data_IF_346868374487
#
_entry.id   IF_346868374487
#
_cell.length_a   1.000
_cell.length_b   1.000
_cell.length_c   1.000
_cell.angle_alpha   90.00
_cell.angle_beta   90.00
_cell.angle_gamma   90.00
#
_symmetry.space_group_name_H-M   'P 1'
#
loop_
_entity.id
_entity.type
_entity.pdbx_description
1 polymer ?
#
# COMPACT_ATOMS: atom_id res chain seq x y z
N UNK A 1 31.00 -27.11 -45.81
CA UNK A 1 31.76 -26.09 -46.22
C UNK A 1 31.37 -24.87 -46.91
N UNK A 2 31.15 -25.22 -48.41
CA UNK A 2 30.59 -23.87 -49.82
C UNK A 2 29.44 -23.22 -49.17
N UNK A 3 28.22 -24.05 -49.28
CA UNK A 3 27.73 -23.38 -47.93
C UNK A 3 27.29 -22.31 -47.49
N UNK A 4 28.31 -22.78 -46.22
CA UNK A 4 28.32 -21.80 -44.67
C UNK A 4 29.25 -20.62 -45.21
N UNK A 5 30.05 -20.42 -46.51
CA UNK A 5 30.36 -19.46 -46.82
C UNK A 5 29.65 -18.36 -47.57
N UNK A 6 28.86 -19.19 -48.70
CA UNK A 6 27.80 -18.51 -48.99
C UNK A 6 26.95 -17.74 -47.96
N UNK A 7 26.58 -18.34 -47.20
CA UNK A 7 25.49 -17.73 -46.19
C UNK A 7 26.00 -15.99 -44.88
N UNK A 8 27.79 -16.44 -44.87
CA UNK A 8 28.62 -15.61 -44.36
C UNK A 8 28.56 -14.55 -45.28
N UNK A 9 28.76 -14.93 -46.29
CA UNK A 9 28.84 -13.60 -47.47
C UNK A 9 27.59 -12.57 -47.60
N UNK A 10 26.04 -13.76 -47.73
CA UNK A 10 24.70 -12.95 -48.10
C UNK A 10 24.68 -11.77 -46.63
N UNK A 11 25.16 -12.80 -45.24
CA UNK A 11 25.08 -11.53 -44.34
C UNK A 11 25.75 -10.44 -44.10
N UNK A 12 26.98 -10.24 -44.25
CA UNK A 12 27.82 -9.59 -44.80
C UNK A 12 27.27 -7.95 -45.55
N UNK A 13 26.99 -8.60 -46.79
CA UNK A 13 26.62 -7.70 -47.79
C UNK A 13 25.03 -7.25 -47.08
N UNK A 14 24.10 -7.78 -46.90
CA UNK A 14 22.84 -7.65 -45.91
C UNK A 14 23.05 -6.29 -44.85
N UNK A 15 24.45 -6.57 -43.89
CA UNK A 15 24.86 -5.76 -42.89
C UNK A 15 25.16 -4.30 -43.21
N UNK A 16 26.11 -4.74 -44.61
CA UNK A 16 26.62 -3.09 -45.53
C UNK A 16 25.53 -2.66 -45.92
N UNK A 17 24.63 -3.07 -46.73
CA UNK A 17 23.40 -2.44 -47.55
C UNK A 17 23.01 -1.50 -46.48
N UNK A 18 22.47 -2.03 -45.06
CA UNK A 18 21.82 -1.25 -44.02
C UNK A 18 22.62 -0.55 -43.17
N UNK A 19 23.70 -1.10 -43.13
CA UNK A 19 24.73 -0.65 -42.07
C UNK A 19 23.89 1.10 -41.23
N UNK A 20 23.85 1.83 -42.32
CA UNK A 20 23.10 2.69 -41.54
C UNK A 20 21.68 3.33 -40.84
N UNK A 21 21.36 2.42 -41.11
CA UNK A 21 19.94 2.22 -40.81
C UNK A 21 20.47 1.13 -39.60
N UNK A 22 21.39 0.43 -39.32
CA UNK A 22 21.62 -0.71 -37.98
C UNK A 22 22.06 0.89 -36.73
N UNK A 23 22.98 1.42 -37.67
CA UNK A 23 23.46 2.09 -36.88
C UNK A 23 22.73 3.31 -36.03
N UNK A 24 21.92 3.90 -36.76
CA UNK A 24 20.50 4.49 -35.93
C UNK A 24 20.01 3.99 -35.37
N UNK A 25 19.55 2.68 -35.55
CA UNK A 25 18.74 1.59 -34.60
C UNK A 25 19.70 1.53 -33.41
N UNK A 26 21.27 1.63 -33.32
CA UNK A 26 22.06 1.42 -32.41
C UNK A 26 22.14 2.87 -31.88
N UNK A 27 22.13 3.80 -31.88
CA UNK A 27 22.46 5.20 -31.58
C UNK A 27 20.87 5.13 -30.61
N UNK A 28 19.83 4.67 -31.34
CA UNK A 28 18.31 5.30 -30.81
C UNK A 28 18.15 4.09 -29.30
N UNK A 29 18.62 2.81 -29.50
CA UNK A 29 18.72 2.13 -28.49
C UNK A 29 19.20 2.51 -27.16
N UNK A 30 20.65 2.95 -27.62
CA UNK A 30 21.74 4.27 -26.53
C UNK A 30 20.85 4.93 -25.74
N UNK A 31 19.93 5.87 -26.71
CA UNK A 31 19.64 6.93 -26.29
C UNK A 31 18.88 6.72 -24.67
N UNK A 32 17.95 5.62 -25.39
CA UNK A 32 16.68 4.88 -24.13
C UNK A 32 17.30 4.29 -23.35
N UNK A 33 18.68 3.39 -23.14
CA UNK A 33 19.16 2.92 -21.92
C UNK A 33 19.66 4.20 -21.24
N UNK A 34 20.22 5.15 -21.80
CA UNK A 34 20.72 6.37 -21.47
C UNK A 34 19.46 7.14 -20.51
N UNK A 35 18.28 7.27 -20.93
CA UNK A 35 16.88 7.97 -20.49
C UNK A 35 16.76 6.87 -19.18
N UNK A 36 16.40 5.71 -19.23
CA UNK A 36 16.49 4.46 -18.53
C UNK A 36 17.28 4.70 -17.24
N UNK A 37 18.42 4.97 -17.66
CA UNK A 37 19.11 5.25 -16.42
C UNK A 37 19.54 6.29 -15.43
N UNK A 38 19.51 7.49 -15.90
CA UNK A 38 19.06 8.68 -15.75
C UNK A 38 17.69 8.44 -15.01
N UNK A 39 16.73 7.98 -15.13
CA UNK A 39 15.36 8.42 -14.66
C UNK A 39 15.67 7.11 -13.62
N UNK A 40 15.93 6.16 -13.43
CA UNK A 40 16.68 5.00 -12.23
C UNK A 40 17.47 6.19 -11.02
N UNK A 41 18.38 6.81 -11.69
CA UNK A 41 19.18 7.68 -10.98
C UNK A 41 18.43 8.52 -10.05
N UNK A 42 17.94 9.48 -10.83
CA UNK A 42 16.80 10.59 -10.23
C UNK A 42 16.26 10.02 -9.18
N UNK A 43 15.39 8.96 -9.10
CA UNK A 43 14.30 8.48 -8.31
C UNK A 43 15.19 7.84 -7.31
N UNK A 44 15.87 6.85 -7.52
CA UNK A 44 16.91 6.60 -6.40
C UNK A 44 17.61 8.10 -5.16
N UNK A 45 17.87 9.33 -6.14
CA UNK A 45 17.94 10.19 -5.43
C UNK A 45 16.81 10.98 -4.61
N UNK A 46 15.85 10.79 -5.10
CA UNK A 46 14.55 11.63 -4.75
C UNK A 46 14.24 10.96 -3.27
N UNK A 47 14.37 9.06 -3.18
CA UNK A 47 13.77 8.44 -1.98
C UNK A 47 14.94 8.90 -1.44
N UNK A 48 16.07 8.53 -1.15
CA UNK A 48 17.10 9.10 -0.42
C UNK A 48 16.81 10.24 0.72
N UNK A 49 16.20 11.65 -0.16
CA UNK A 49 16.17 12.78 0.53
C UNK A 49 14.48 12.19 1.16
N UNK A 50 13.74 11.64 0.61
CA UNK A 50 12.47 11.25 1.19
C UNK A 50 12.68 10.14 2.70
N UNK A 51 13.60 9.73 2.35
CA UNK A 51 14.26 8.62 3.37
C UNK A 51 15.04 9.56 4.51
N UNK A 52 15.76 10.56 4.43
CA UNK A 52 16.25 11.51 5.50
C UNK A 52 15.42 12.64 5.97
N UNK A 53 14.16 12.90 5.33
CA UNK A 53 13.02 14.14 6.13
C UNK A 53 12.40 13.03 6.80
N UNK A 54 11.81 11.64 6.48
CA UNK A 54 11.64 11.00 7.53
C UNK A 54 12.16 11.03 8.98
N UNK A 55 13.49 10.64 8.56
CA UNK A 55 14.33 10.52 9.89
C UNK A 55 14.59 11.47 10.49
N UNK A 56 14.02 12.76 10.11
CA UNK A 56 14.55 13.94 10.50
C UNK A 56 12.95 14.71 11.28
N UNK A 57 11.91 14.00 10.57
CA UNK A 57 10.84 14.07 11.12
C UNK A 57 10.59 13.37 12.62
N UNK A 58 11.39 12.15 12.32
CA UNK A 58 11.53 11.36 13.67
C UNK A 58 11.91 12.36 15.00
N UNK A 59 13.62 12.78 14.47
CA UNK A 59 13.92 13.88 15.53
C UNK A 59 13.30 14.77 15.90
N UNK A 60 12.61 14.98 14.91
CA UNK A 60 11.80 16.78 15.54
C UNK A 60 10.62 15.89 16.46
N UNK A 61 10.15 14.97 16.38
CA UNK A 61 8.90 14.36 17.31
C UNK A 61 9.87 13.93 18.86
N UNK A 62 11.27 13.84 18.71
CA UNK A 62 11.74 13.58 20.07
C UNK A 62 11.70 15.07 20.80
N UNK A 63 12.48 16.01 19.67
CA UNK A 63 12.32 17.33 20.58
C UNK A 63 11.24 17.90 20.56
N UNK A 64 10.06 16.86 20.86
CA UNK A 64 8.67 18.23 20.78
C UNK A 64 8.40 19.21 19.93
N UNK A 65 8.65 19.35 18.79
CA UNK A 65 8.78 19.68 17.95
C UNK A 65 7.35 19.67 16.87
N UNK A 66 6.43 19.38 17.58
CA UNK A 66 5.78 18.27 16.47
C UNK A 66 4.90 19.29 15.51
N UNK A 67 4.51 20.54 15.53
CA UNK A 67 4.48 21.56 13.95
C UNK A 67 5.40 21.22 12.86
N UNK A 68 6.41 21.57 13.66
CA UNK A 68 7.74 21.16 12.20
C UNK A 68 7.54 19.37 11.73
N UNK A 69 7.42 18.59 13.01
CA UNK A 69 7.28 17.32 12.20
C UNK A 69 6.18 16.57 10.93
N UNK A 70 4.66 17.14 11.59
CA UNK A 70 3.90 17.24 11.34
C UNK A 70 3.73 18.17 9.22
N UNK A 71 4.70 19.37 9.60
CA UNK A 71 4.81 19.91 7.88
C UNK A 71 5.34 19.13 6.97
N UNK A 72 6.67 17.92 7.81
CA UNK A 72 7.57 17.46 6.98
C UNK A 72 7.31 16.37 6.54
N UNK A 73 5.99 15.30 7.23
CA UNK A 73 5.14 14.26 7.09
C UNK A 73 4.66 14.46 5.97
N UNK A 74 3.63 15.56 6.14
CA UNK A 74 2.77 16.22 5.49
C UNK A 74 3.54 16.32 3.74
N UNK A 75 4.38 16.66 3.85
CA UNK A 75 5.28 17.27 2.48
C UNK A 75 5.80 15.41 2.12
N UNK A 76 6.01 14.55 3.28
CA UNK A 76 6.43 13.54 2.50
C UNK A 76 5.09 12.72 1.56
N UNK A 77 4.16 12.86 2.24
CA UNK A 77 2.55 12.13 1.72
C UNK A 77 2.26 12.84 0.45
N UNK A 78 2.60 14.39 0.07
CA UNK A 78 2.81 14.99 -0.80
C UNK A 78 3.42 14.07 -2.34
N UNK A 79 4.98 13.45 -2.05
CA UNK A 79 5.67 13.44 -2.65
C UNK A 79 5.27 12.13 -3.46
N UNK A 80 4.34 11.48 -2.62
CA UNK A 80 3.44 9.79 -2.97
C UNK A 80 4.23 8.68 -3.22
N UNK A 81 5.86 9.11 -2.50
CA UNK A 81 6.82 7.53 -2.22
C UNK A 81 5.79 6.47 -1.57
N UNK A 82 5.52 5.26 -2.38
CA UNK A 82 5.34 3.92 -1.77
C UNK A 82 5.18 3.66 -0.14
N UNK A 83 6.43 3.77 0.10
CA UNK A 83 6.70 2.84 1.08
C UNK A 83 6.76 4.65 2.58
N UNK A 84 7.25 5.65 2.14
CA UNK A 84 7.90 6.66 3.30
C UNK A 84 6.10 7.66 3.34
N UNK A 85 5.32 7.69 2.11
CA UNK A 85 3.82 8.20 2.84
C UNK A 85 3.24 7.47 3.30
N UNK A 86 2.80 6.22 3.46
CA UNK A 86 2.28 5.43 4.39
C UNK A 86 2.88 5.55 5.68
N UNK A 87 3.52 5.77 6.10
CA UNK A 87 4.83 5.87 7.22
C UNK A 87 4.47 7.05 7.69
N UNK A 88 4.42 7.80 6.91
CA UNK A 88 4.14 9.44 7.14
C UNK A 88 3.07 9.95 8.26
N UNK A 89 1.68 9.12 7.28
CA UNK A 89 0.15 8.82 7.88
C UNK A 89 0.10 8.10 8.94
N UNK A 90 1.05 6.96 9.13
CA UNK A 90 0.96 6.19 10.57
C UNK A 90 1.10 7.31 11.39
N UNK A 91 2.51 7.76 11.11
CA UNK A 91 3.28 8.70 12.68
C UNK A 91 2.27 9.59 12.44
N UNK A 92 1.70 10.25 12.25
CA UNK A 92 0.60 11.65 11.83
C UNK A 92 -0.15 11.52 13.37
N UNK A 93 -0.86 9.98 12.82
CA UNK A 93 -2.13 9.34 13.45
C UNK A 93 -1.22 9.25 14.58
N UNK A 94 -0.38 8.40 14.97
CA UNK A 94 0.13 7.48 16.56
C UNK A 94 0.23 8.88 17.30
N UNK A 95 1.07 9.70 16.93
CA UNK A 95 1.68 11.00 17.24
C UNK A 95 0.04 12.30 17.65
N UNK A 96 -0.97 11.89 17.06
CA UNK A 96 -1.92 13.03 17.21
C UNK A 96 -1.76 14.57 16.73
N UNK A 97 -0.70 14.17 15.23
CA UNK A 97 -0.50 15.92 14.98
C UNK A 97 -1.26 16.34 14.11
N UNK A 98 -2.58 15.97 13.60
CA UNK A 98 -3.48 16.48 12.85
C UNK A 98 -4.78 16.13 13.60
N UNK A 99 -5.38 16.82 13.78
CA UNK A 99 -7.34 16.75 14.52
C UNK A 99 -7.73 16.88 13.91
N UNK A 100 -7.58 17.21 12.25
CA UNK A 100 -9.13 17.04 11.40
C UNK A 100 -9.22 15.88 11.25
N UNK A 101 -10.04 15.26 11.66
CA UNK A 101 -10.97 13.46 11.13
C UNK A 101 -10.46 13.72 8.89
N UNK A 102 -11.10 14.67 8.17
CA UNK A 102 -11.16 14.90 6.81
C UNK A 102 -10.05 14.87 6.71
N UNK A 103 -9.31 15.55 6.98
CA UNK A 103 -7.57 15.77 6.37
C UNK A 103 -6.66 14.31 6.61
N UNK A 104 -7.41 14.01 7.32
CA UNK A 104 -6.47 12.38 7.62
C UNK A 104 -6.98 11.50 6.50
N UNK A 105 -8.56 11.63 6.24
CA UNK A 105 -9.12 10.46 5.70
C UNK A 105 -8.46 10.77 4.24
N UNK A 106 -8.54 11.94 3.54
CA UNK A 106 -7.60 12.28 2.39
C UNK A 106 -6.48 12.17 2.29
N UNK A 107 -5.88 12.02 3.12
CA UNK A 107 -4.31 11.36 3.18
C UNK A 107 -4.61 9.80 3.25
N UNK A 108 -5.58 9.34 3.49
CA UNK A 108 -5.63 7.61 3.43
C UNK A 108 -5.99 7.25 1.91
N UNK A 109 -6.89 8.54 1.13
CA UNK A 109 -7.33 8.09 -0.26
C UNK A 109 -6.49 8.36 -0.87
N UNK A 110 -5.39 9.51 -0.88
CA UNK A 110 -4.40 10.01 -1.49
C UNK A 110 -3.33 8.79 -1.41
N UNK A 111 -3.06 7.91 -1.11
CA UNK A 111 -1.97 7.02 -0.53
C UNK A 111 -2.56 5.77 -1.04
N UNK A 112 -3.59 5.50 -0.92
CA UNK A 112 -4.47 4.45 -1.54
C UNK A 112 -4.21 4.74 -3.12
N UNK A 113 -4.82 5.57 -3.78
CA UNK A 113 -4.02 5.91 -5.33
C UNK A 113 -2.33 5.61 -5.56
N UNK A 114 -1.56 5.51 -4.98
CA UNK A 114 0.01 5.23 -5.25
C UNK A 114 -0.17 4.24 -5.64
N UNK A 115 0.80 4.09 -6.89
CA UNK A 115 1.09 3.16 -7.87
C UNK A 115 1.94 2.40 -7.07
N UNK A 116 2.55 0.95 -6.94
CA UNK A 116 3.83 0.06 -6.75
C UNK A 116 3.71 0.19 -5.08
N UNK A 117 2.48 0.43 -4.41
CA UNK A 117 2.36 -0.11 -2.80
C UNK A 117 2.34 -1.86 -2.52
N UNK A 118 3.05 -2.38 -2.01
CA UNK A 118 2.99 -3.73 -1.94
C UNK A 118 1.90 -4.38 -1.34
N UNK A 119 0.85 -5.43 -2.08
CA UNK A 119 -0.71 -5.53 -1.70
C UNK A 119 -0.50 -6.29 -0.24
N UNK A 120 0.00 -6.27 0.47
CA UNK A 120 0.00 -6.73 2.35
C UNK A 120 -0.50 -5.29 2.70
N UNK A 121 0.58 -4.45 2.69
CA UNK A 121 1.05 -3.13 2.98
C UNK A 121 -0.17 -2.01 2.16
N UNK A 122 -0.69 -2.67 1.31
CA UNK A 122 -2.20 -1.63 0.84
C UNK A 122 -3.39 -2.33 1.76
N UNK A 123 -3.32 -3.05 1.93
CA UNK A 123 -4.29 -3.99 3.04
C UNK A 123 -4.52 -3.64 3.80
N UNK A 124 -3.21 -3.17 4.63
CA UNK A 124 -3.40 -3.00 5.61
C UNK A 124 -3.34 -1.57 6.38
N UNK A 125 -3.19 -0.51 5.12
CA UNK A 125 -3.86 0.66 4.36
C UNK A 125 -5.63 0.54 4.71
N UNK A 126 -5.64 0.11 3.79
CA UNK A 126 -7.38 -0.28 4.03
C UNK A 126 -8.14 -0.41 5.23
N UNK A 127 -7.15 -1.11 5.98
CA UNK A 127 -8.17 -2.08 7.30
C UNK A 127 -7.40 -0.99 8.17
N UNK A 128 -6.24 0.04 8.71
CA UNK A 128 -6.57 1.04 8.94
C UNK A 128 -7.63 2.18 8.54
N UNK A 129 -7.72 2.55 7.40
CA UNK A 129 -8.35 3.30 7.05
C UNK A 129 -9.99 3.01 7.72
N UNK A 130 -10.62 1.59 7.65
CA UNK A 130 -12.03 1.12 7.68
C UNK A 130 -12.03 1.56 9.40
N UNK A 131 -10.70 0.84 9.96
CA UNK A 131 -10.82 1.22 11.90
C UNK A 131 -10.88 3.07 11.72
N UNK A 132 -9.91 3.72 11.32
CA UNK A 132 -10.23 5.43 11.59
C UNK A 132 -11.58 5.88 11.23
N UNK A 133 -12.30 5.59 10.61
CA UNK A 133 -13.56 6.07 9.71
C UNK A 133 -15.17 5.43 10.09
N UNK A 134 -14.69 4.17 11.24
CA UNK A 134 -15.97 3.38 11.41
C UNK A 134 -16.97 4.24 12.13
N UNK A 135 -16.74 4.69 13.13
CA UNK A 135 -17.61 5.74 14.01
C UNK A 135 -18.35 6.44 12.59
N UNK A 136 -18.51 7.07 12.08
CA UNK A 136 -18.97 8.14 10.96
C UNK A 136 -18.83 7.39 9.70
N UNK A 137 -18.87 6.72 8.90
CA UNK A 137 -18.95 6.29 7.71
C UNK A 137 -20.09 5.01 7.21
N UNK A 138 -20.85 5.01 5.98
CA UNK A 138 -21.62 3.78 5.95
C UNK A 138 -21.29 2.80 5.83
N UNK A 139 -22.03 1.02 6.28
CA UNK A 139 -21.63 0.04 5.76
C UNK A 139 -20.99 -0.07 4.45
N UNK A 140 -21.39 0.53 3.39
CA UNK A 140 -20.57 0.61 2.01
C UNK A 140 -19.38 0.82 1.77
N UNK A 141 -19.10 1.77 2.77
CA UNK A 141 -17.20 2.18 2.95
C UNK A 141 -16.70 1.12 3.82
N UNK A 142 -17.36 0.45 4.15
CA UNK A 142 -16.33 -0.73 5.50
C UNK A 142 -16.05 -1.40 4.46
N UNK A 143 -17.26 -1.90 3.76
CA UNK A 143 -17.21 -3.38 2.66
C UNK A 143 -16.42 -3.01 1.72
N UNK A 144 -16.46 -1.72 1.15
CA UNK A 144 -15.61 -1.30 -0.09
C UNK A 144 -14.28 -1.30 0.14
N UNK A 145 -13.49 -1.04 1.40
CA UNK A 145 -12.21 -1.30 1.96
C UNK A 145 -11.76 -2.76 2.40
N UNK A 146 -12.38 -3.29 3.48
CA UNK A 146 -12.85 -4.49 3.97
C UNK A 146 -12.94 -5.91 2.96
N UNK A 147 -13.46 -6.43 2.47
CA UNK A 147 -13.64 -7.28 1.19
C UNK A 147 -12.67 -7.54 0.27
N UNK A 148 -12.12 -6.99 -0.77
CA UNK A 148 -10.56 -7.35 -0.94
C UNK A 148 -9.76 -7.63 0.32
N UNK A 149 -9.69 -7.55 1.21
CA UNK A 149 -8.88 -8.06 2.16
C UNK A 149 -9.09 -9.75 2.65
N UNK A 150 -10.80 -9.75 2.64
CA UNK A 150 -11.06 -11.19 3.24
C UNK A 150 -11.32 -11.94 2.63
N UNK A 151 -11.50 -11.77 0.87
CA UNK A 151 -11.78 -12.48 -0.11
C UNK A 151 -10.31 -12.94 -0.87
N UNK A 152 -9.35 -12.67 -0.08
CA UNK A 152 -7.74 -12.96 -0.44
C UNK A 152 -7.17 -13.52 0.70
N UNK A 153 -5.92 -14.24 0.32
CA UNK A 153 -5.06 -14.95 1.33
C UNK A 153 -4.11 -13.66 2.49
N UNK A 154 -4.54 -12.98 2.71
CA UNK A 154 -4.01 -11.64 3.49
C UNK A 154 -3.61 -12.06 4.31
N UNK A 155 -2.26 -11.55 4.78
CA UNK A 155 -2.27 -11.70 6.40
C UNK A 155 -3.30 -10.96 7.24
N UNK A 156 -3.35 -10.27 7.33
CA UNK A 156 -4.59 -9.07 7.38
C UNK A 156 -6.66 -9.36 7.66
N UNK A 157 -6.50 -10.61 6.45
CA UNK A 157 -7.84 -11.46 7.23
C UNK A 157 -8.16 -11.64 8.20
N UNK A 158 -7.76 -12.07 9.14
CA UNK A 158 -8.60 -12.94 10.40
C UNK A 158 -8.96 -11.37 11.12
N UNK A 159 -8.12 -10.50 11.07
CA UNK A 159 -7.88 -8.91 12.21
C UNK A 159 -9.25 -8.08 11.40
N UNK A 160 -9.59 -8.64 9.64
CA UNK A 160 -10.37 -7.59 9.06
C UNK A 160 -12.01 -8.47 9.13
N UNK A 161 -12.17 -9.69 9.74
CA UNK A 161 -12.78 -10.37 9.99
C UNK A 161 -13.86 -9.88 11.14
N UNK A 162 -12.46 -9.83 12.38
CA UNK A 162 -13.06 -9.53 13.63
C UNK A 162 -12.99 -7.69 13.60
N UNK A 163 -12.69 -7.11 12.87
CA UNK A 163 -13.26 -5.94 12.65
C UNK A 163 -14.83 -5.63 12.24
N UNK A 164 -15.12 -6.24 11.28
CA UNK A 164 -16.39 -6.16 10.99
C UNK A 164 -17.36 -6.91 12.06
N UNK A 165 -17.22 -7.77 12.54
CA UNK A 165 -17.95 -8.71 13.64
C UNK A 165 -18.06 -7.22 14.70
N UNK A 166 -16.94 -6.87 14.95
CA UNK A 166 -17.10 -5.63 16.05
C UNK A 166 -17.90 -4.50 15.80
N UNK A 167 -17.87 -4.25 14.89
CA UNK A 167 -18.44 -3.34 13.90
C UNK A 167 -20.36 -3.22 13.60
N UNK A 168 -20.08 -4.39 13.25
CA UNK A 168 -21.42 -5.42 13.67
C UNK A 168 -22.37 -4.80 14.50
N UNK A 169 -21.33 -5.34 15.65
CA UNK A 169 -22.32 -5.67 17.16
C UNK A 169 -22.22 -3.76 17.94
N UNK A 170 -21.28 -3.36 17.34
CA UNK A 170 -21.26 -2.13 18.22
C UNK A 170 -22.92 -1.11 17.54
N UNK A 171 -22.95 -1.86 16.36
CA UNK A 171 -24.06 -0.78 15.30
C UNK A 171 -25.74 -1.70 15.88
N UNK A 172 -25.40 -2.88 16.97
CA UNK A 172 -26.75 -3.80 17.25
C UNK A 172 -26.87 -4.66 16.00
N UNK A 173 -26.19 -4.86 15.37
CA UNK A 173 -26.86 -5.33 13.78
C UNK A 173 -26.13 -7.04 14.09
N UNK A 174 -27.07 -7.92 15.09
CA UNK A 174 -26.24 -8.87 15.79
C UNK A 174 -26.13 -10.32 14.77
N UNK A 175 -27.19 -9.92 13.60
CA UNK A 175 -26.96 -11.45 13.16
C UNK A 175 -26.27 -11.36 11.89
N UNK A 176 -25.72 -9.89 11.36
CA UNK A 176 -24.47 -9.69 10.79
C UNK A 176 -23.28 -9.83 11.54
N UNK A 177 -22.72 -9.72 12.51
CA UNK A 177 -21.85 -9.72 13.70
C UNK A 177 -21.86 -11.44 14.07
N UNK A 178 -22.55 -11.91 14.27
CA UNK A 178 -22.78 -13.42 14.09
C UNK A 178 -22.39 -13.72 13.14
N UNK A 179 -22.66 -13.99 11.81
CA UNK A 179 -22.07 -14.42 10.46
C UNK A 179 -19.98 -14.03 10.78
N UNK A 180 -19.65 -13.11 11.20
CA UNK A 180 -18.36 -12.81 11.30
C UNK A 180 -17.19 -13.93 12.11
N UNK A 181 -18.11 -13.60 13.57
CA UNK A 181 -18.22 -14.21 14.63
C UNK A 181 -17.60 -15.34 14.37
N UNK A 182 -18.57 -16.29 13.84
CA UNK A 182 -18.73 -18.17 13.47
C UNK A 182 -17.27 -18.21 12.23
N UNK A 183 -17.08 -17.25 11.29
CA UNK A 183 -15.78 -16.96 10.57
C UNK A 183 -14.82 -17.68 11.71
N UNK A 184 -14.77 -16.95 12.40
CA UNK A 184 -13.35 -16.77 13.31
C UNK A 184 -13.18 -18.09 13.94
N UNK A 185 -14.30 -18.29 14.74
CA UNK A 185 -14.46 -19.82 15.64
C UNK A 185 -14.27 -20.82 14.84
N UNK A 186 -15.41 -20.65 13.59
CA UNK A 186 -15.02 -22.82 13.22
C UNK A 186 -13.51 -22.88 12.72
N UNK A 187 -12.51 -22.22 12.41
CA UNK A 187 -11.23 -22.43 12.08
C UNK A 187 -10.89 -22.61 13.35
N UNK A 188 -9.81 -24.18 13.42
CA UNK A 188 -9.24 -24.07 14.67
C UNK A 188 -7.53 -23.86 14.11
N UNK A 189 -6.96 -23.51 13.02
CA UNK A 189 -6.37 -22.50 12.58
C UNK A 189 -5.59 -21.38 12.88
N UNK A 190 -6.84 -20.80 13.25
CA UNK A 190 -6.76 -19.10 13.50
C UNK A 190 -6.07 -19.29 14.73
N UNK A 191 -4.82 -18.74 14.82
CA UNK A 191 -4.37 -18.24 16.19
C UNK A 191 -4.80 -16.82 16.84
N UNK A 192 -6.49 -17.13 17.10
CA UNK A 192 -6.72 -15.63 18.11
C UNK A 192 -7.47 -15.95 19.27
N UNK A 193 -7.39 -15.10 20.35
CA UNK A 193 -8.07 -15.94 21.83
C UNK A 193 -9.69 -15.05 21.27
N UNK A 194 -10.11 -16.34 21.01
CA UNK A 194 -11.77 -16.60 21.23
C UNK A 194 -12.36 -16.51 22.06
N UNK A 195 -11.48 -16.70 23.58
CA UNK A 195 -12.65 -15.94 24.42
C UNK A 195 -13.44 -14.74 24.38
N UNK A 196 -13.07 -13.20 23.85
CA UNK A 196 -13.66 -12.02 23.53
C UNK A 196 -15.11 -12.76 22.73
N UNK A 197 -14.54 -13.03 21.81
CA UNK A 197 -15.45 -13.62 20.58
C UNK A 197 -16.99 -14.29 20.80
N UNK A 198 -16.30 -15.70 21.47
CA UNK A 198 -17.12 -16.57 22.65
C UNK A 198 -18.33 -15.75 23.29
N UNK A 199 -17.87 -14.39 24.13
CA UNK A 199 -18.27 -13.70 24.97
C UNK A 199 -20.02 -12.89 24.22
N UNK A 200 -19.39 -12.28 22.85
CA UNK A 200 -19.80 -11.64 22.46
C UNK A 200 -21.08 -12.59 21.72
N UNK A 201 -20.91 -13.47 20.90
CA UNK A 201 -21.67 -14.50 20.94
C UNK A 201 -22.97 -15.04 21.69
N UNK A 202 -22.52 -15.29 22.73
CA UNK A 202 -23.55 -15.57 23.85
C UNK A 202 -24.38 -14.13 24.20
N UNK A 203 -23.94 -13.23 23.95
CA UNK A 203 -24.55 -12.26 24.39
C UNK A 203 -25.53 -11.85 23.29
N UNK A 204 -25.33 -12.01 21.90
CA UNK A 204 -26.28 -12.25 20.63
C UNK A 204 -27.24 -13.28 20.66
N UNK A 205 -27.09 -14.44 21.66
CA UNK A 205 -27.69 -15.69 21.72
C UNK A 205 -28.43 -15.20 22.76
N UNK A 206 -28.54 -14.33 23.77
CA UNK A 206 -29.72 -13.78 24.73
C UNK A 206 -30.23 -12.97 24.52
N UNK A 207 -30.75 -11.98 22.97
CA UNK A 207 -31.00 -11.09 22.70
C UNK A 207 -32.24 -11.39 21.41
#
# INVERSE_FOLDING_TARGET
MSSEISEKVKLIDLLKKNFKLLLSLLIFLLIIISILLWFDHSNKNERKKISENFIQAKILLENQQNIKAHNVLKNIIEKKDNIYSPLSLFLIIEKNLEADKTTITNYFDDILDIGGIEKEDLNLLRLKKAIFISENSKEEDMLELLNPIINSDSVWKIQSIKFLGDYYFSLKQFNKAKQYYLILISDNNIRLDKNEIKRKLNIIGNE
#
